data_IF_798358828891
#
_entry.id   IF_798358828891
#
_cell.length_a   1.000
_cell.length_b   1.000
_cell.length_c   1.000
_cell.angle_alpha   90.00
_cell.angle_beta   90.00
_cell.angle_gamma   90.00
#
_symmetry.space_group_name_H-M   'P 1'
#
loop_
_entity.id
_entity.type
_entity.pdbx_description
1 polymer ?
#
# COMPACT_ATOMS: atom_id res chain seq x y z
N UNK A 1 -22.06 -12.94 2.70
CA UNK A 1 -21.14 -11.47 3.16
C UNK A 1 -19.86 -11.52 2.44
N UNK A 2 -19.75 -10.16 2.35
CA UNK A 2 -18.16 -10.15 1.03
C UNK A 2 -17.69 -9.80 2.97
N UNK A 3 -15.63 -10.65 3.00
CA UNK A 3 -15.22 -10.36 4.29
C UNK A 3 -14.80 -8.74 4.26
N UNK A 4 -14.51 -8.22 4.73
CA UNK A 4 -14.04 -6.99 5.03
C UNK A 4 -12.45 -7.23 4.76
N UNK A 5 -11.87 -6.38 3.78
CA UNK A 5 -10.37 -6.38 4.17
C UNK A 5 -10.02 -4.33 3.67
N UNK A 6 -9.22 -4.28 4.16
CA UNK A 6 -8.54 -3.27 4.56
C UNK A 6 -6.95 -2.85 4.39
N UNK A 7 -6.37 -1.89 4.51
CA UNK A 7 -4.88 -1.92 4.02
C UNK A 7 -4.05 -0.93 4.68
N UNK A 8 -3.07 -0.81 4.48
CA UNK A 8 -1.99 0.57 4.97
C UNK A 8 -0.86 0.38 4.06
N UNK A 9 -1.30 1.82 3.26
CA UNK A 9 -0.23 1.94 2.35
C UNK A 9 0.56 2.94 2.02
N UNK A 10 1.69 2.78 2.99
CA UNK A 10 2.92 4.05 3.21
C UNK A 10 3.67 4.23 1.77
N UNK A 11 4.32 5.64 1.64
CA UNK A 11 5.64 5.59 1.04
C UNK A 11 6.47 5.76 1.60
N UNK A 12 7.61 5.12 1.23
CA UNK A 12 8.95 4.84 2.44
C UNK A 12 9.60 5.86 1.36
N UNK A 13 9.27 6.99 1.74
CA UNK A 13 10.02 8.36 1.57
C UNK A 13 10.83 8.79 2.61
N UNK A 14 10.56 8.42 3.96
CA UNK A 14 10.78 8.86 5.52
C UNK A 14 10.83 7.86 6.20
N UNK A 15 11.06 7.70 7.49
CA UNK A 15 10.30 7.21 8.41
C UNK A 15 9.13 7.11 8.63
N UNK A 16 8.73 5.76 9.12
CA UNK A 16 7.38 5.76 9.94
C UNK A 16 7.81 6.47 11.13
N UNK A 17 6.16 7.38 11.82
CA UNK A 17 5.98 7.99 12.40
C UNK A 17 4.85 7.80 12.82
N UNK A 18 4.64 8.25 14.32
CA UNK A 18 3.36 7.85 15.16
C UNK A 18 1.68 7.81 14.66
N UNK A 19 1.80 8.91 13.37
CA UNK A 19 0.67 9.03 13.17
C UNK A 19 0.28 8.06 11.78
N UNK A 20 1.14 7.39 11.21
CA UNK A 20 1.40 6.20 10.41
C UNK A 20 0.77 5.27 10.62
N UNK A 21 1.68 5.06 12.16
CA UNK A 21 1.47 4.00 13.20
C UNK A 21 0.22 3.82 13.54
N UNK A 22 -0.32 4.91 13.86
CA UNK A 22 -2.17 5.54 14.37
C UNK A 22 -2.90 4.77 13.03
N UNK A 23 -2.69 5.24 11.54
CA UNK A 23 -3.86 4.92 10.86
C UNK A 23 -4.00 3.11 10.32
N UNK A 24 -2.50 2.36 10.38
CA UNK A 24 -2.22 1.12 10.54
C UNK A 24 -2.61 0.31 11.92
N UNK A 25 -3.16 0.62 12.64
CA UNK A 25 -3.46 0.44 13.93
C UNK A 25 -5.03 0.64 13.70
N UNK A 26 -5.33 1.54 13.24
CA UNK A 26 -7.09 1.35 12.71
C UNK A 26 -7.47 0.79 11.65
N UNK A 27 -7.13 0.42 10.60
CA UNK A 27 -7.27 -0.92 9.97
C UNK A 27 -6.94 -1.83 9.89
N UNK A 28 -6.22 -2.63 10.70
CA UNK A 28 -6.05 -3.45 11.46
C UNK A 28 -7.08 -4.08 12.63
N UNK A 29 -7.39 -2.86 13.34
CA UNK A 29 -7.98 -3.54 14.53
C UNK A 29 -9.22 -3.63 13.73
N UNK A 30 -10.12 -2.77 12.81
CA UNK A 30 -11.13 -2.99 12.30
C UNK A 30 -10.99 -3.96 11.06
N UNK A 31 -10.08 -4.53 10.71
CA UNK A 31 -9.93 -5.79 9.71
C UNK A 31 -10.36 -7.26 11.11
N UNK A 32 -9.53 -6.86 11.94
CA UNK A 32 -9.81 -8.26 13.11
C UNK A 32 -10.91 -8.26 13.45
N UNK A 33 -11.77 -6.79 14.38
CA UNK A 33 -12.72 -7.05 15.01
C UNK A 33 -14.16 -7.82 13.65
N UNK A 34 -14.14 -7.52 12.17
CA UNK A 34 -14.36 -8.18 11.00
C UNK A 34 -14.34 -9.36 10.84
N UNK A 35 -13.34 -9.97 11.03
CA UNK A 35 -12.57 -10.98 10.78
C UNK A 35 -12.54 -10.99 9.45
N UNK A 36 -11.75 -9.72 8.84
CA UNK A 36 -11.48 -10.18 7.47
C UNK A 36 -9.86 -10.00 7.41
N UNK A 37 -9.45 -9.23 6.30
CA UNK A 37 -8.20 -9.06 5.58
C UNK A 37 -7.58 -7.41 6.38
N UNK A 38 -6.10 -7.66 6.15
CA UNK A 38 -5.45 -6.29 6.23
C UNK A 38 -4.28 -6.87 5.75
N UNK A 39 -3.51 -5.87 4.60
CA UNK A 39 -2.84 -5.91 3.75
C UNK A 39 -1.90 -4.71 3.74
N UNK A 40 -0.20 -4.82 3.44
CA UNK A 40 0.19 -3.70 3.59
C UNK A 40 0.43 -3.72 2.15
N UNK A 41 0.92 -2.44 1.24
CA UNK A 41 1.03 -1.93 0.42
C UNK A 41 2.32 -0.91 0.50
N UNK A 42 3.04 -1.17 -0.29
CA UNK A 42 4.57 -0.42 -0.42
C UNK A 42 4.42 0.59 -1.52
N UNK A 43 4.11 2.21 -1.32
CA UNK A 43 4.07 3.24 -2.34
C UNK A 43 5.09 3.71 -2.40
N UNK A 44 5.72 3.18 -3.72
CA UNK A 44 7.56 3.49 -3.75
C UNK A 44 7.28 4.19 -5.04
N UNK A 45 6.64 4.61 -5.39
CA UNK A 45 6.28 5.55 -7.46
C UNK A 45 7.68 6.65 -6.97
N UNK A 46 7.54 6.96 -5.77
CA UNK A 46 8.46 8.69 -6.11
C UNK A 46 9.85 7.48 -5.72
N UNK A 47 11.04 7.53 -6.75
CA UNK A 47 12.17 6.61 -6.80
C UNK A 47 12.72 8.08 -6.51
N UNK A 48 13.04 8.85 -6.66
CA UNK A 48 14.10 10.13 -5.91
C UNK A 48 14.12 9.69 -4.21
N UNK A 49 12.84 9.51 -3.56
CA UNK A 49 12.60 9.80 -1.83
C UNK A 49 12.66 8.66 -1.84
N UNK A 50 12.11 7.36 -2.23
CA UNK A 50 11.49 6.06 -1.77
C UNK A 50 13.18 5.29 -1.69
N UNK A 51 13.41 4.92 -0.42
CA UNK A 51 14.80 4.31 -0.07
C UNK A 51 14.41 2.88 0.74
N UNK A 52 15.41 1.81 0.23
CA UNK A 52 15.02 0.72 0.84
C UNK A 52 15.20 0.14 2.51
N UNK A 53 15.90 1.73 3.10
CA UNK A 53 15.90 1.33 4.35
C UNK A 53 14.40 1.98 5.16
N UNK A 54 14.05 3.35 4.65
CA UNK A 54 12.75 3.14 4.46
C UNK A 54 11.99 2.27 4.29
N UNK A 55 11.83 1.44 3.93
CA UNK A 55 10.92 -0.04 3.63
C UNK A 55 10.70 -1.06 4.77
N UNK A 56 12.77 -0.87 5.08
CA UNK A 56 12.69 -1.92 6.15
C UNK A 56 12.23 -1.73 7.21
N UNK A 57 12.41 -0.29 7.95
CA UNK A 57 11.91 0.66 9.22
C UNK A 57 10.26 0.39 9.10
N UNK A 58 9.88 0.74 8.07
CA UNK A 58 8.44 0.40 7.74
C UNK A 58 7.98 -1.07 8.50
N UNK A 59 8.25 -1.99 7.41
CA UNK A 59 7.97 -3.29 7.90
C UNK A 59 8.13 -3.58 9.34
N UNK A 60 9.67 -3.33 9.86
CA UNK A 60 10.39 -3.67 11.07
C UNK A 60 9.44 -2.97 12.28
N UNK A 61 8.93 -1.35 12.21
CA UNK A 61 8.02 -1.24 12.96
C UNK A 61 6.82 -1.49 13.17
N UNK A 62 5.91 -2.27 12.43
CA UNK A 62 4.43 -2.87 12.29
C UNK A 62 4.59 -4.35 13.06
N UNK A 63 5.83 -5.08 12.52
CA UNK A 63 6.25 -6.14 13.90
C UNK A 63 6.62 -5.96 14.82
N UNK A 64 7.22 -5.53 15.27
CA UNK A 64 7.50 -4.86 16.83
C UNK A 64 6.49 -4.35 17.53
N UNK A 65 5.22 -3.82 16.71
CA UNK A 65 4.06 -3.03 17.06
C UNK A 65 3.28 -4.59 17.53
N UNK A 66 3.23 -5.28 16.71
CA UNK A 66 2.26 -6.70 16.15
C UNK A 66 1.01 -6.63 15.62
N UNK A 67 1.77 -5.76 14.65
CA UNK A 67 0.36 -5.41 13.13
C UNK A 67 0.70 -6.49 11.97
N UNK A 68 0.44 -7.36 12.44
CA UNK A 68 0.79 -8.18 11.38
C UNK A 68 -0.03 -8.43 10.26
N UNK A 69 0.12 -8.18 9.13
CA UNK A 69 -0.80 -8.23 7.64
C UNK A 69 -0.94 -9.26 6.40
N UNK A 70 -1.83 -9.89 5.89
CA UNK A 70 -2.36 -10.97 5.19
C UNK A 70 -1.38 -10.71 3.91
N UNK A 71 -0.49 -12.22 3.63
CA UNK A 71 -0.07 -11.57 2.65
C UNK A 71 1.79 -11.37 2.53
N UNK A 72 2.19 -11.62 1.57
CA UNK A 72 3.65 -10.71 1.38
C UNK A 72 2.88 -9.31 1.05
N UNK A 73 4.00 -8.71 1.46
CA UNK A 73 3.88 -6.90 1.63
C UNK A 73 3.84 -6.73 -0.20
N UNK A 74 2.83 -6.19 -0.63
CA UNK A 74 2.30 -5.78 -1.97
C UNK A 74 3.21 -4.25 -2.22
N UNK A 75 4.41 -4.18 -3.52
CA UNK A 75 5.46 -3.43 -3.57
C UNK A 75 5.06 -2.88 -5.35
N UNK A 76 4.22 -1.30 -4.75
CA UNK A 76 3.48 -0.94 -5.76
C UNK A 76 4.85 -0.70 -7.70
N UNK A 77 5.38 -0.48 -7.02
CA UNK A 77 6.85 -0.24 -8.53
C UNK A 77 7.14 -1.28 -9.16
N UNK A 78 6.62 -2.65 -8.42
CA UNK A 78 6.70 -4.36 -9.10
C UNK A 78 5.51 -4.48 -10.56
N UNK A 79 4.77 -3.46 -10.06
CA UNK A 79 3.36 -3.58 -10.55
C UNK A 79 3.26 -2.72 -12.17
N UNK A 80 4.21 -2.21 -11.85
CA UNK A 80 4.01 -0.45 -13.05
C UNK A 80 3.19 -1.09 -14.64
N UNK A 81 3.91 -2.46 -14.84
CA UNK A 81 3.87 -2.80 -16.69
C UNK A 81 2.42 -3.44 -16.04
N UNK A 82 1.69 -3.92 -15.53
CA UNK A 82 0.82 -4.19 -14.90
C UNK A 82 -0.10 -2.94 -14.97
N UNK A 83 0.09 -2.03 -14.42
CA UNK A 83 -0.89 -0.48 -14.02
C UNK A 83 -0.77 0.02 -15.39
N UNK A 84 0.80 0.10 -16.40
CA UNK A 84 0.30 0.74 -17.53
C UNK A 84 -0.44 0.01 -18.68
N UNK A 85 -0.84 -1.91 -19.01
CA UNK A 85 -1.10 -2.15 -19.52
C UNK A 85 -2.89 -2.19 -19.31
N UNK A 86 -3.26 -1.74 -17.98
CA UNK A 86 -4.74 -1.59 -17.72
C UNK A 86 -4.84 0.11 -18.00
N UNK A 87 -4.05 0.61 -18.19
CA UNK A 87 -4.49 2.11 -18.27
C UNK A 87 -4.68 2.50 -19.47
N UNK A 88 -3.73 1.68 -20.29
CA UNK A 88 -4.03 1.77 -21.91
C UNK A 88 -5.28 0.76 -22.58
N UNK A 89 -5.80 -0.11 -21.75
CA UNK A 89 -6.93 -0.58 -22.49
C UNK A 89 -8.28 0.34 -21.54
N UNK A 90 -8.42 0.90 -20.45
CA UNK A 90 -9.02 2.09 -20.25
C UNK A 90 -9.01 3.47 -21.49
N UNK A 91 -8.04 3.91 -21.96
CA UNK A 91 -7.54 4.44 -22.55
C UNK A 91 -8.85 4.51 -24.26
N UNK A 92 -8.09 2.93 -24.68
CA UNK A 92 -8.65 2.15 -25.49
C UNK A 92 -10.72 2.29 -25.81
N UNK A 93 -10.65 1.90 -24.04
CA UNK A 93 -12.56 1.76 -24.22
C UNK A 93 -12.58 3.25 -23.78
N UNK A 94 -12.30 4.61 -23.85
CA UNK A 94 -12.87 5.57 -23.35
C UNK A 94 -12.94 6.03 -22.29
N UNK A 95 -12.65 5.15 -21.12
CA UNK A 95 -12.51 5.57 -19.67
C UNK A 95 -11.58 6.23 -19.33
N UNK A 96 -10.50 6.61 -20.01
CA UNK A 96 -9.48 7.45 -19.31
C UNK A 96 -9.11 7.94 -20.14
N UNK A 97 -8.13 9.55 -20.48
CA UNK A 97 -7.66 10.55 -21.45
C UNK A 97 -6.46 10.85 -20.99
N UNK A 98 -5.59 11.38 -22.21
CA UNK A 98 -4.31 11.93 -22.11
C UNK A 98 -4.44 13.32 -21.50
N UNK A 99 -3.84 13.64 -20.69
CA UNK A 99 -3.58 15.11 -20.16
C UNK A 99 -1.69 15.48 -20.52
N UNK A 100 -2.08 16.41 -20.86
CA UNK A 100 -0.59 17.23 -21.69
C UNK A 100 -0.72 18.44 -20.98
N UNK A 101 -0.98 18.74 -19.44
CA UNK A 101 -0.67 19.77 -18.48
C UNK A 101 0.91 19.73 -17.94
#
# INVERSE_FOLDING_TARGET
MPKVATRFAPSPTGHLHIGGIRTALFNWLFSKNQKGFFYLRIEDTDKERSKDEYKKQIIQSLKWIGIEHNDKEYIQSEKINDHKKVAEELLKKGFAYKCYC
#
